data_IF_061877745107
#
_entry.id   IF_061877745107
#
_cell.length_a   1.000
_cell.length_b   1.000
_cell.length_c   1.000
_cell.angle_alpha   90.00
_cell.angle_beta   90.00
_cell.angle_gamma   90.00
#
_symmetry.space_group_name_H-M   'P 1'
#
loop_
_entity.id
_entity.type
_entity.pdbx_description
1 polymer ?
#
# COMPACT_ATOMS: atom_id res chain seq x y z
N UNK A 1 -19.38 0.19 10.39
CA UNK A 1 -19.07 1.37 11.04
C UNK A 1 -18.34 1.64 12.07
N UNK A 2 -18.87 1.09 13.30
CA UNK A 2 -18.72 1.97 14.50
C UNK A 2 -17.33 0.42 14.70
N UNK A 3 -17.05 -0.67 13.94
CA UNK A 3 -15.91 -1.54 14.17
C UNK A 3 -15.31 -0.70 13.32
N UNK A 4 -15.01 -0.56 12.54
CA UNK A 4 -14.08 0.11 11.90
C UNK A 4 -13.44 1.36 12.33
N UNK A 5 -14.13 2.23 12.74
CA UNK A 5 -13.85 3.45 14.08
C UNK A 5 -13.37 2.93 14.57
N UNK A 6 -13.37 2.00 15.22
CA UNK A 6 -13.13 1.59 16.86
C UNK A 6 -11.58 0.54 16.58
N UNK A 7 -11.38 -0.40 15.45
CA UNK A 7 -9.82 -0.50 14.70
C UNK A 7 -9.09 0.05 14.56
N UNK A 8 -9.56 1.44 13.46
CA UNK A 8 -8.76 2.48 13.41
C UNK A 8 -8.12 3.03 14.93
N UNK A 9 -8.88 3.42 15.60
CA UNK A 9 -8.90 4.35 16.90
C UNK A 9 -7.68 3.78 17.98
N UNK A 10 -7.77 2.12 17.70
CA UNK A 10 -7.01 0.99 18.32
C UNK A 10 -5.41 1.22 17.77
N UNK A 11 -5.65 1.18 16.38
CA UNK A 11 -4.04 1.38 15.59
C UNK A 11 -3.61 2.65 15.80
N UNK A 12 -4.42 3.77 15.94
CA UNK A 12 -3.52 4.69 16.71
C UNK A 12 -3.41 5.12 18.06
N UNK A 13 -4.25 4.45 18.87
CA UNK A 13 -3.91 4.21 20.48
C UNK A 13 -2.37 3.54 20.33
N UNK A 14 -2.20 2.52 19.39
CA UNK A 14 -1.22 1.75 19.88
C UNK A 14 0.14 1.76 19.09
N UNK A 15 -0.16 3.21 18.28
CA UNK A 15 1.14 3.73 17.75
C UNK A 15 1.69 4.75 18.88
N UNK A 16 0.58 5.59 19.39
CA UNK A 16 0.86 6.32 20.32
C UNK A 16 1.69 6.14 21.57
N UNK A 17 0.86 5.20 22.15
CA UNK A 17 1.52 4.17 23.42
C UNK A 17 2.52 3.99 22.74
N UNK A 18 3.52 3.29 22.06
CA UNK A 18 3.87 2.36 21.48
C UNK A 18 5.48 3.15 21.22
N UNK A 19 5.20 4.34 20.77
CA UNK A 19 6.35 4.95 19.92
C UNK A 19 7.36 4.61 19.64
N UNK A 20 8.27 4.33 20.60
CA UNK A 20 9.58 4.00 20.70
C UNK A 20 10.26 2.96 20.90
N UNK A 21 9.07 1.89 20.81
CA UNK A 21 8.79 0.36 20.53
C UNK A 21 8.75 0.14 18.90
N UNK A 22 10.05 -1.20 18.84
CA UNK A 22 9.94 -2.04 17.67
C UNK A 22 8.66 -2.49 17.55
N UNK A 23 7.92 -2.12 16.33
CA UNK A 23 6.64 -2.56 15.02
C UNK A 23 6.64 -3.74 14.33
N UNK A 24 7.69 -3.61 13.47
CA UNK A 24 7.33 -4.19 12.18
C UNK A 24 9.42 -4.85 11.93
N UNK A 25 9.55 -5.46 11.53
CA UNK A 25 10.99 -6.47 11.08
C UNK A 25 10.61 -7.08 10.06
N UNK A 26 11.45 -6.86 9.29
CA UNK A 26 11.39 -7.95 7.99
C UNK A 26 13.04 -9.05 8.33
N UNK A 27 12.82 -10.35 7.50
CA UNK A 27 13.57 -11.11 8.15
C UNK A 27 14.97 -10.84 7.27
N UNK A 28 15.82 -10.57 7.88
CA UNK A 28 17.29 -9.99 7.76
C UNK A 28 17.32 -8.44 7.17
N UNK A 29 16.50 -7.92 7.51
CA UNK A 29 16.38 -6.76 6.83
C UNK A 29 15.85 -5.63 7.81
N UNK A 30 15.16 -4.31 7.40
CA UNK A 30 15.03 -3.15 8.32
C UNK A 30 14.14 -3.83 9.41
N UNK A 31 13.85 -3.11 11.19
CA UNK A 31 13.03 -2.59 11.87
C UNK A 31 12.73 -1.42 12.03
N UNK A 32 11.30 -1.36 11.82
CA UNK A 32 10.69 0.05 12.11
C UNK A 32 9.64 0.04 13.34
N UNK A 33 10.37 1.20 13.78
CA UNK A 33 9.41 1.36 15.33
C UNK A 33 8.11 1.99 14.57
N UNK A 34 7.38 1.55 15.89
CA UNK A 34 5.98 2.45 15.57
C UNK A 34 5.92 3.82 15.20
N UNK A 35 6.74 4.81 15.79
CA UNK A 35 7.20 6.41 14.97
C UNK A 35 7.98 5.89 13.58
N UNK A 36 8.35 5.58 13.16
CA UNK A 36 8.52 5.15 11.82
C UNK A 36 7.62 4.61 11.28
N UNK A 37 6.74 3.96 11.60
CA UNK A 37 5.64 3.43 10.80
C UNK A 37 4.45 4.62 11.03
N UNK A 38 4.40 5.13 11.53
CA UNK A 38 3.28 6.66 11.49
C UNK A 38 3.78 7.44 10.44
N UNK A 39 5.20 7.61 10.08
CA UNK A 39 5.81 8.41 9.90
C UNK A 39 5.86 8.29 8.16
N UNK A 40 5.80 7.19 7.97
CA UNK A 40 5.23 6.28 6.51
C UNK A 40 4.12 6.29 6.22
N UNK A 41 3.11 5.66 7.10
CA UNK A 41 1.88 6.24 6.84
C UNK A 41 1.39 7.42 6.60
N UNK A 42 1.82 8.66 7.39
CA UNK A 42 1.57 9.80 6.78
C UNK A 42 2.39 10.12 5.66
N UNK A 43 3.78 10.19 5.28
CA UNK A 43 3.74 10.10 3.68
C UNK A 43 2.94 8.96 2.49
N UNK A 44 2.52 8.20 2.85
CA UNK A 44 1.73 7.79 1.92
C UNK A 44 0.68 7.91 1.96
N UNK A 45 -0.22 9.09 3.03
CA UNK A 45 -1.66 9.58 3.28
C UNK A 45 -1.50 10.79 1.91
N UNK A 46 -0.53 11.27 2.36
CA UNK A 46 0.17 13.20 1.15
C UNK A 46 -0.07 11.70 0.05
N UNK A 47 0.69 11.27 -0.49
CA UNK A 47 1.06 10.71 -1.66
C UNK A 47 -0.52 10.41 -2.49
N UNK A 48 -1.20 9.83 -1.64
CA UNK A 48 -3.51 9.40 -2.09
C UNK A 48 -3.66 10.81 -1.97
N UNK A 49 -3.68 11.74 -1.28
CA UNK A 49 -4.14 12.96 -1.55
C UNK A 49 -3.66 13.85 -2.65
N UNK A 50 -2.37 13.43 -2.97
CA UNK A 50 -1.97 14.05 -4.29
C UNK A 50 -2.16 13.30 -5.51
N UNK A 51 -2.80 12.27 -5.65
CA UNK A 51 -3.31 11.56 -6.38
C UNK A 51 -4.43 11.55 -6.67
N UNK A 52 -5.44 12.31 -5.83
CA UNK A 52 -6.45 12.29 -5.84
C UNK A 52 -8.16 11.19 -5.47
N UNK A 53 -6.83 10.40 -4.62
CA UNK A 53 -7.62 9.55 -4.00
C UNK A 53 -8.74 9.71 -2.96
N UNK A 54 -10.05 9.50 -3.13
CA UNK A 54 -11.13 9.25 -2.30
C UNK A 54 -11.94 7.85 -1.28
N UNK A 55 -12.36 8.86 -0.27
CA UNK A 55 -12.69 7.57 0.63
C UNK A 55 -13.56 6.62 -0.45
N UNK A 56 -13.04 5.51 -0.02
CA UNK A 56 -14.22 4.48 -0.89
C UNK A 56 -12.90 4.10 -2.18
N UNK A 57 -12.19 4.83 -2.86
CA UNK A 57 -11.24 4.28 -4.05
C UNK A 57 -10.73 3.03 -3.80
N UNK A 58 -10.46 2.14 -4.43
CA UNK A 58 -9.45 1.08 -4.03
C UNK A 58 -7.99 0.98 -4.54
N UNK A 59 -7.13 0.51 -3.92
CA UNK A 59 -5.42 0.36 -4.11
C UNK A 59 -5.33 -0.70 -3.98
N UNK A 60 -4.89 -1.58 -5.02
CA UNK A 60 -4.26 -2.68 -4.69
C UNK A 60 -2.72 -2.66 -4.34
N UNK A 61 -2.53 -3.89 -3.49
CA UNK A 61 -0.82 -4.79 -2.86
C UNK A 61 -0.89 -5.59 -3.17
N UNK A 62 0.45 -5.46 -4.10
CA UNK A 62 0.96 -7.08 -4.77
C UNK A 62 2.37 -7.02 -4.54
N UNK A 63 2.89 -7.90 -3.10
CA UNK A 63 4.21 -7.88 -2.67
C UNK A 63 4.41 -9.07 -1.86
N UNK A 64 5.36 -9.26 -1.76
CA UNK A 64 5.77 -10.19 -0.72
C UNK A 64 5.01 -9.35 0.72
N UNK A 65 5.22 -10.42 1.70
CA UNK A 65 4.95 -9.47 2.82
C UNK A 65 5.93 -9.20 3.58
N UNK A 66 5.87 -7.86 3.81
CA UNK A 66 7.12 -7.06 4.13
C UNK A 66 6.48 -6.01 5.66
N UNK A 67 7.63 -5.18 6.10
CA UNK A 67 7.39 -4.03 7.06
C UNK A 67 6.56 -2.98 6.35
N UNK A 68 6.59 -2.69 4.87
CA UNK A 68 6.49 -1.83 4.20
C UNK A 68 5.00 -2.08 3.22
N UNK A 69 4.61 -3.71 3.16
CA UNK A 69 3.24 -4.27 2.70
C UNK A 69 2.28 -3.97 3.92
N UNK A 70 2.94 -3.92 5.00
CA UNK A 70 2.15 -3.81 6.41
C UNK A 70 1.89 -2.39 6.13
N UNK A 71 2.25 -1.68 6.68
CA UNK A 71 2.54 -0.05 6.27
C UNK A 71 1.31 0.48 5.12
N UNK A 72 1.91 -0.18 4.12
CA UNK A 72 0.62 0.49 2.91
C UNK A 72 -0.52 -0.19 3.32
N UNK A 73 -0.88 -1.10 3.96
CA UNK A 73 -1.77 -1.84 4.35
C UNK A 73 -2.83 -1.07 5.06
N UNK A 74 -1.96 -0.96 5.75
CA UNK A 74 -2.59 0.13 7.63
C UNK A 74 -2.60 1.57 6.57
N UNK A 75 -1.83 1.80 6.07
CA UNK A 75 -2.51 3.48 5.58
C UNK A 75 -3.08 3.97 4.83
N UNK A 76 -3.41 2.54 3.74
CA UNK A 76 -4.83 2.64 3.10
C UNK A 76 -6.10 2.46 3.55
N UNK A 77 -5.84 1.84 4.60
CA UNK A 77 -7.51 1.39 5.74
C UNK A 77 -7.62 2.82 6.55
N UNK A 78 -6.60 3.44 7.18
CA UNK A 78 -6.55 4.67 8.33
C UNK A 78 -7.31 5.78 7.03
N UNK A 79 -6.67 5.69 6.29
CA UNK A 79 -6.69 6.96 4.78
C UNK A 79 -8.45 6.49 4.78
N UNK A 80 -9.24 5.31 4.42
CA UNK A 80 -10.46 5.42 4.40
C UNK A 80 -10.08 5.06 3.28
N UNK A 81 -9.46 4.57 2.06
CA UNK A 81 -9.51 3.79 0.87
C UNK A 81 -9.99 2.42 1.18
N UNK A 82 -9.99 1.57 0.22
CA UNK A 82 -10.64 0.14 0.00
C UNK A 82 -9.14 -0.49 -0.50
N UNK A 83 -8.32 -1.68 0.30
CA UNK A 83 -7.66 -2.22 0.04
C UNK A 83 -7.95 -3.38 -0.73
N UNK A 84 -7.02 -3.95 -2.08
CA UNK A 84 -7.42 -4.96 -2.96
C UNK A 84 -6.32 -5.40 -2.71
N UNK A 85 -5.70 -6.80 -1.63
CA UNK A 85 -4.47 -7.36 -1.71
C UNK A 85 -4.33 -8.33 -2.76
N UNK A 86 -3.17 -8.18 -3.50
CA UNK A 86 -3.11 -9.17 -4.40
C UNK A 86 -1.65 -10.45 -4.08
N UNK A 87 -2.05 -11.64 -4.05
CA UNK A 87 -0.96 -12.89 -4.10
C UNK A 87 0.58 -12.29 -4.67
N UNK A 88 1.14 -12.23 -4.46
CA UNK A 88 2.69 -12.09 -5.07
C UNK A 88 3.01 -13.10 -5.75
N UNK A 89 2.24 -14.49 -5.66
CA UNK A 89 2.79 -15.67 -6.76
C UNK A 89 1.94 -15.57 -7.55
N UNK A 90 1.15 -14.90 -7.98
CA UNK A 90 -0.30 -14.91 -8.84
C UNK A 90 1.30 -14.21 -10.50
N UNK A 91 0.85 -14.42 -11.55
CA UNK A 91 1.16 -14.00 -12.83
C UNK A 91 1.05 -12.85 -13.01
N UNK A 92 1.31 -12.30 -14.32
CA UNK A 92 1.60 -11.07 -14.28
C UNK A 92 -0.23 -10.76 -14.92
N UNK A 93 -0.42 -11.62 -15.70
CA UNK A 93 -2.14 -11.54 -16.38
C UNK A 93 -3.18 -11.76 -15.02
N UNK A 94 -2.74 -12.33 -14.28
CA UNK A 94 -3.63 -12.71 -13.07
C UNK A 94 -3.71 -11.07 -12.35
N UNK A 95 -2.47 -10.43 -12.26
CA UNK A 95 -2.92 -9.42 -11.46
C UNK A 95 -3.31 -8.47 -12.36
N UNK A 96 -3.00 -7.97 -13.83
CA UNK A 96 -4.03 -6.96 -14.33
C UNK A 96 -5.11 -7.58 -14.39
N UNK A 97 -5.96 -8.60 -14.67
CA UNK A 97 -7.28 -8.95 -14.44
C UNK A 97 -7.53 -8.60 -13.47
N UNK A 98 -6.63 -8.38 -11.93
CA UNK A 98 -7.51 -8.31 -10.78
C UNK A 98 -7.74 -6.74 -10.64
N UNK A 99 -6.60 -6.45 -10.98
CA UNK A 99 -6.49 -4.62 -10.91
C UNK A 99 -7.40 -4.32 -11.52
N UNK A 100 -7.94 -4.49 -12.91
CA UNK A 100 -8.98 -3.97 -13.59
C UNK A 100 -10.36 -4.55 -13.33
N UNK A 101 -10.56 -5.77 -13.17
CA UNK A 101 -11.67 -5.72 -12.03
C UNK A 101 -12.29 -5.07 -10.74
N UNK A 102 -10.84 -4.95 -10.33
CA UNK A 102 -11.23 -4.12 -9.05
C UNK A 102 -11.43 -2.72 -8.73
N UNK A 103 -11.03 -2.10 -10.46
CA UNK A 103 -10.95 -0.66 -10.69
C UNK A 103 -10.16 0.32 -9.87
N UNK A 104 -8.77 -0.51 -9.43
CA UNK A 104 -7.66 -0.07 -8.58
C UNK A 104 -7.61 1.00 -9.01
N UNK A 105 -8.03 2.00 -8.71
CA UNK A 105 -6.86 3.68 -9.51
C UNK A 105 -4.90 3.19 -9.14
N UNK A 106 -4.77 3.18 -8.03
CA UNK A 106 -3.49 2.46 -7.46
C UNK A 106 -2.95 1.43 -7.79
N UNK A 107 -1.46 1.16 -8.10
CA UNK A 107 -0.99 0.07 -7.27
C UNK A 107 0.35 0.08 -6.82
N UNK A 108 0.60 -0.57 -5.77
CA UNK A 108 1.32 -0.57 -5.02
C UNK A 108 1.92 -2.41 -5.23
N UNK A 109 3.27 -2.01 -5.64
CA UNK A 109 3.63 -3.37 -6.04
C UNK A 109 5.41 -3.54 -5.54
N UNK A 110 5.93 -4.95 -5.32
CA UNK A 110 7.06 -5.08 -5.35
C UNK A 110 8.10 -5.05 -7.05
N UNK A 111 9.20 -4.87 -6.37
CA UNK A 111 10.01 -4.68 -7.49
C UNK A 111 10.11 -6.24 -8.21
N UNK A 112 10.34 -7.26 -7.78
CA UNK A 112 10.46 -8.34 -9.25
C UNK A 112 9.01 -8.70 -9.82
N UNK A 113 7.96 -8.03 -9.17
CA UNK A 113 6.83 -8.19 -9.62
C UNK A 113 6.28 -7.43 -11.29
N UNK A 114 7.17 -6.15 -10.61
CA UNK A 114 7.29 -4.91 -11.52
C UNK A 114 7.51 -5.04 -12.51
N UNK A 115 8.54 -5.65 -12.67
CA UNK A 115 9.71 -5.83 -14.18
C UNK A 115 8.31 -6.86 -15.22
N UNK A 116 7.59 -7.77 -14.73
CA UNK A 116 6.87 -8.44 -15.27
C UNK A 116 5.32 -7.95 -15.80
N UNK A 117 5.49 -6.75 -15.23
CA UNK A 117 4.14 -6.45 -15.43
C UNK A 117 3.79 -5.56 -16.72
N UNK A 118 2.77 -5.59 -17.31
CA UNK A 118 2.43 -4.67 -18.31
C UNK A 118 1.12 -3.36 -18.05
N UNK A 119 2.03 -2.55 -18.43
CA UNK A 119 1.09 -1.34 -17.73
C UNK A 119 -0.09 -0.83 -18.69
N UNK A 120 0.20 -1.21 -19.78
CA UNK A 120 -0.69 -0.94 -21.14
C UNK A 120 -2.15 -1.74 -20.61
N UNK A 121 -1.74 -3.11 -20.28
CA UNK A 121 -2.59 -4.44 -19.57
C UNK A 121 -3.85 -3.40 -18.15
N UNK A 122 -3.00 -2.59 -18.10
CA UNK A 122 -4.01 -1.87 -17.18
C UNK A 122 -4.79 -0.45 -17.06
N UNK A 123 -5.23 0.07 -17.91
CA UNK A 123 -5.46 1.41 -19.12
C UNK A 123 -6.07 2.19 -17.77
N UNK A 124 -6.95 2.01 -16.80
CA UNK A 124 -7.58 2.70 -15.68
C UNK A 124 -6.92 2.64 -14.91
N UNK A 125 -5.45 1.94 -14.28
CA UNK A 125 -4.50 2.49 -13.54
C UNK A 125 -4.20 3.76 -13.58
N UNK A 126 -4.40 4.83 -12.85
CA UNK A 126 -3.50 6.10 -12.57
C UNK A 126 -2.02 6.34 -11.97
N UNK A 127 -1.78 5.37 -10.77
CA UNK A 127 0.07 5.22 -11.30
C UNK A 127 0.46 3.68 -10.35
N UNK A 128 1.69 3.92 -10.47
CA UNK A 128 2.28 2.55 -9.59
C UNK A 128 3.29 2.77 -8.87
N UNK A 129 3.02 2.57 -7.87
CA UNK A 129 4.04 2.96 -6.65
C UNK A 129 5.36 1.43 -6.10
N UNK A 130 6.50 1.88 -5.67
CA UNK A 130 6.91 0.95 -5.56
C UNK A 130 7.36 0.53 -4.09
N UNK A 131 7.29 -0.70 -3.31
CA UNK A 131 6.59 -0.80 -1.82
C UNK A 131 8.33 -0.50 -1.45
N UNK A 132 9.30 -0.56 -2.03
CA UNK A 132 10.89 -0.80 -1.66
C UNK A 132 11.10 0.62 -1.02
N UNK A 133 10.62 1.71 -1.79
CA UNK A 133 10.81 2.92 -1.10
C UNK A 133 9.47 3.94 -1.20
N UNK A 134 8.32 3.51 -1.79
CA UNK A 134 7.13 4.72 -1.68
C UNK A 134 7.34 5.13 -3.00
N UNK A 135 8.31 5.13 -4.14
CA UNK A 135 8.43 6.34 -5.60
C UNK A 135 7.50 5.96 -6.31
N UNK A 136 7.22 6.41 -7.11
CA UNK A 136 6.64 6.46 -8.19
C UNK A 136 7.57 5.62 -9.82
N UNK A 137 6.69 4.45 -9.98
CA UNK A 137 7.20 3.44 -10.90
C UNK A 137 7.39 4.30 -11.87
N UNK A 138 8.61 4.30 -12.87
CA UNK A 138 8.95 5.01 -14.15
C UNK A 138 7.48 5.44 -15.22
N UNK A 139 6.62 4.28 -15.54
CA UNK A 139 5.51 4.65 -16.14
C UNK A 139 4.30 5.10 -15.83
N UNK A 140 4.40 5.80 -14.57
CA UNK A 140 3.34 6.70 -13.46
C UNK A 140 3.44 7.83 -13.33
N UNK A 141 5.37 7.97 -14.14
CA UNK A 141 5.52 9.77 -13.89
C UNK A 141 5.07 10.28 -14.89
N UNK A 142 4.37 9.80 -15.97
CA UNK A 142 3.94 10.47 -16.98
C UNK A 142 2.61 11.15 -16.94
#
# INVERSE_FOLDING_TARGET
>A
MELEQSFIALIEQSIKTNWYLNALTDYKGITLQYRDVARKIEKIHILLENAGIEKGDKIAICGRNSAHWTVTYLAVITYGAVVVPILHEFKADQVHNIVNHSEARLLFVGDQIWENLNEAAMPHLEGIIELKDFEIGRASCR
#
